data_IF_905760303187
#
_entry.id   IF_905760303187
#
_cell.length_a   1.000
_cell.length_b   1.000
_cell.length_c   1.000
_cell.angle_alpha   90.00
_cell.angle_beta   90.00
_cell.angle_gamma   90.00
#
_symmetry.space_group_name_H-M   'P 1'
#
loop_
_entity.id
_entity.type
_entity.pdbx_description
1 polymer ?
#
# COMPACT_ATOMS: atom_id res chain seq x y z
N UNK A 1 -14.86 43.83 -13.80
CA UNK A 1 -15.45 42.85 -13.55
C UNK A 1 -14.71 42.29 -12.70
N UNK A 2 -13.75 42.71 -11.68
CA UNK A 2 -13.29 41.83 -10.86
C UNK A 2 -13.36 42.25 -9.27
N UNK A 3 -14.47 43.04 -8.93
CA UNK A 3 -14.77 43.26 -7.39
C UNK A 3 -16.32 42.39 -7.10
N UNK A 4 -16.63 41.78 -8.15
CA UNK A 4 -17.80 40.47 -7.72
C UNK A 4 -17.13 39.43 -6.75
N UNK A 5 -15.54 39.13 -7.39
CA UNK A 5 -15.36 37.73 -6.80
C UNK A 5 -14.73 37.78 -4.87
N UNK A 6 -14.50 39.17 -4.93
CA UNK A 6 -13.63 39.33 -3.05
C UNK A 6 -15.22 39.37 -2.50
N UNK A 7 -16.10 40.08 -2.85
CA UNK A 7 -17.35 40.03 -1.75
C UNK A 7 -17.92 38.80 -1.65
N UNK A 8 -17.87 37.64 -2.66
CA UNK A 8 -18.22 36.06 -3.18
C UNK A 8 -17.49 35.64 -1.91
N UNK A 9 -16.17 35.77 -1.93
CA UNK A 9 -14.96 35.49 -0.75
C UNK A 9 -15.71 35.66 0.64
N UNK A 10 -15.70 36.92 0.77
CA UNK A 10 -16.08 37.20 2.25
C UNK A 10 -17.40 36.73 3.03
N UNK A 11 -18.59 36.58 1.87
CA UNK A 11 -19.81 36.50 1.74
C UNK A 11 -19.90 34.84 2.45
N UNK A 12 -18.75 33.88 1.54
CA UNK A 12 -18.40 32.52 2.02
C UNK A 12 -18.18 32.50 3.34
N UNK A 13 -16.81 33.63 3.59
CA UNK A 13 -16.15 32.97 5.15
C UNK A 13 -17.34 33.47 5.86
N UNK A 14 -18.16 34.66 5.53
CA UNK A 14 -19.11 34.99 7.05
C UNK A 14 -20.45 33.92 6.91
N UNK A 15 -20.54 33.25 5.75
CA UNK A 15 -21.35 31.72 6.36
C UNK A 15 -21.21 30.83 6.74
N UNK A 16 -19.79 30.81 6.21
CA UNK A 16 -18.57 29.42 7.20
C UNK A 16 -19.05 30.41 8.56
N UNK A 17 -18.15 31.20 9.26
CA UNK A 17 -18.06 31.54 10.42
C UNK A 17 -19.56 31.23 11.23
N UNK A 18 -20.88 31.74 10.90
CA UNK A 18 -22.05 31.82 11.45
C UNK A 18 -22.70 30.29 11.81
N UNK A 19 -21.65 29.44 10.68
CA UNK A 19 -22.32 27.36 10.93
C UNK A 19 -21.21 27.13 11.66
N UNK A 20 -20.62 27.78 12.00
CA UNK A 20 -19.69 27.43 12.94
C UNK A 20 -19.82 27.64 14.42
N UNK A 21 -20.60 29.06 14.77
CA UNK A 21 -20.97 29.20 15.80
C UNK A 21 -22.22 28.85 16.00
N UNK A 22 -23.47 28.65 15.18
CA UNK A 22 -25.06 27.67 15.46
C UNK A 22 -24.14 26.47 16.12
N UNK A 23 -23.47 25.75 15.64
CA UNK A 23 -22.51 24.55 15.73
C UNK A 23 -22.67 23.90 16.97
N UNK A 24 -21.32 25.32 17.79
CA UNK A 24 -20.90 24.90 18.89
C UNK A 24 -22.07 25.63 20.50
N UNK A 25 -23.10 26.47 19.95
CA UNK A 25 -24.04 26.97 20.56
C UNK A 25 -25.35 25.52 21.48
N UNK A 26 -25.60 24.57 19.96
CA UNK A 26 -26.01 23.77 19.83
C UNK A 26 -25.48 22.21 20.55
N UNK A 27 -24.74 22.52 20.75
CA UNK A 27 -23.76 21.57 21.77
C UNK A 27 -23.72 21.98 23.02
N UNK A 28 -23.78 23.30 23.26
CA UNK A 28 -23.99 23.90 25.16
C UNK A 28 -25.35 24.15 25.21
N UNK A 29 -26.25 23.72 24.66
CA UNK A 29 -27.55 23.93 25.07
C UNK A 29 -27.83 21.88 25.81
N UNK A 30 -27.66 21.22 25.07
CA UNK A 30 -27.72 19.75 25.74
C UNK A 30 -27.02 19.12 27.19
N UNK A 31 -25.95 20.38 27.33
CA UNK A 31 -25.11 19.43 28.74
C UNK A 31 -26.05 20.07 30.00
N UNK A 32 -27.29 20.84 29.69
CA UNK A 32 -27.75 21.17 30.99
C UNK A 32 -29.16 19.88 31.60
N UNK A 33 -29.00 18.90 30.89
CA UNK A 33 -30.02 17.96 31.78
C UNK A 33 -29.11 16.40 32.16
N UNK A 34 -28.55 16.29 33.08
CA UNK A 34 -28.16 14.84 33.40
C UNK A 34 -27.99 15.44 35.16
N UNK A 35 -28.64 14.77 36.15
CA UNK A 35 -28.02 14.92 37.57
C UNK A 35 -27.04 14.16 38.31
N UNK A 36 -26.42 14.76 38.96
CA UNK A 36 -25.21 14.65 39.47
C UNK A 36 -25.86 13.60 40.66
N UNK A 37 -24.33 12.49 41.13
CA UNK A 37 -24.70 11.57 42.19
C UNK A 37 -24.29 12.19 43.84
N UNK A 38 -24.78 11.48 44.60
CA UNK A 38 -24.21 11.64 45.93
C UNK A 38 -24.17 10.07 46.67
N UNK A 39 -23.43 10.28 47.64
CA UNK A 39 -22.74 9.08 48.31
C UNK A 39 -21.44 8.24 47.80
N UNK A 40 -20.68 8.22 48.26
CA UNK A 40 -19.44 8.30 49.69
C UNK A 40 -19.87 7.18 49.94
N UNK A 41 -18.68 5.92 50.69
CA UNK A 41 -18.16 5.63 51.32
C UNK A 41 -17.60 4.30 51.87
N UNK A 42 -16.52 4.13 51.98
CA UNK A 42 -15.82 3.35 52.79
C UNK A 42 -15.10 1.51 52.04
N UNK A 43 -13.49 1.74 52.07
CA UNK A 43 -12.96 0.52 52.84
C UNK A 43 -13.35 -0.24 53.63
N UNK A 44 -13.41 -1.85 53.52
CA UNK A 44 -12.43 -2.31 54.38
C UNK A 44 -11.91 -4.03 54.05
N UNK A 45 -10.64 -3.97 54.21
CA UNK A 45 -9.83 -5.19 54.46
C UNK A 45 -10.49 -6.17 54.78
N UNK A 46 -10.22 -7.75 54.64
CA UNK A 46 -9.45 -8.96 55.33
C UNK A 46 -9.76 -9.63 55.13
N UNK A 47 -8.83 -10.94 55.19
CA UNK A 47 -8.24 -12.64 54.92
C UNK A 47 -9.60 -13.13 53.79
N UNK A 48 -9.19 -14.30 53.70
CA UNK A 48 -8.03 -15.59 53.77
C UNK A 48 -7.62 -16.26 52.62
N UNK A 49 -6.62 -16.78 52.66
CA UNK A 49 -6.02 -18.26 51.97
C UNK A 49 -7.20 -19.66 52.66
N UNK A 50 -7.14 -20.35 51.27
CA UNK A 50 -7.36 -21.33 51.60
C UNK A 50 -7.73 -22.05 50.17
N UNK A 51 -6.25 -23.18 49.61
CA UNK A 51 -6.93 -24.37 48.56
C UNK A 51 -8.07 -24.49 47.36
N UNK A 52 -7.81 -25.25 46.35
CA UNK A 52 -8.66 -25.94 45.67
C UNK A 52 -7.77 -25.67 44.37
N UNK A 53 -7.23 -26.85 44.35
CA UNK A 53 -6.87 -27.47 42.34
C UNK A 53 -7.73 -27.90 42.02
N UNK A 54 -8.41 -27.39 41.02
CA UNK A 54 -9.55 -28.48 39.84
C UNK A 54 -9.38 -28.03 38.44
N UNK A 55 -8.55 -28.82 37.49
CA UNK A 55 -8.67 -28.65 36.14
C UNK A 55 -9.60 -28.73 35.76
N UNK A 56 -9.91 -28.34 33.90
CA UNK A 56 -10.96 -28.49 33.11
C UNK A 56 -10.52 -28.08 31.86
N UNK A 57 -9.74 -28.27 31.16
CA UNK A 57 -10.29 -29.16 29.67
C UNK A 57 -11.32 -28.00 29.14
N UNK A 58 -10.31 -27.77 27.45
CA UNK A 58 -11.01 -27.39 26.62
C UNK A 58 -12.17 -28.00 26.22
N UNK A 59 -13.32 -27.41 25.48
CA UNK A 59 -13.98 -28.20 25.27
C UNK A 59 -13.99 -27.16 23.32
N UNK A 60 -13.68 -27.89 22.71
CA UNK A 60 -13.81 -27.80 20.89
C UNK A 60 -15.53 -27.67 20.67
N UNK A 61 -15.82 -26.86 19.68
CA UNK A 61 -17.32 -27.16 19.01
C UNK A 61 -16.88 -27.81 17.81
N UNK A 62 -17.67 -28.79 17.81
CA UNK A 62 -17.95 -29.65 16.51
C UNK A 62 -18.70 -29.09 15.06
N UNK A 63 -17.99 -28.90 14.33
CA UNK A 63 -18.37 -28.72 12.69
C UNK A 63 -18.73 -30.01 12.70
N UNK A 64 -19.43 -30.23 11.42
CA UNK A 64 -20.36 -31.54 11.22
C UNK A 64 -20.00 -31.96 9.59
N UNK A 65 -19.22 -32.83 9.79
CA UNK A 65 -18.69 -33.99 8.53
C UNK A 65 -20.13 -34.38 7.28
N UNK A 66 -20.01 -34.41 6.12
CA UNK A 66 -20.61 -35.14 4.84
C UNK A 66 -20.00 -36.43 4.98
N UNK A 67 -20.80 -37.34 4.59
CA UNK A 67 -20.82 -38.63 3.81
C UNK A 67 -19.85 -39.04 2.76
N UNK A 68 -18.90 -39.85 3.27
CA UNK A 68 -18.29 -40.69 1.66
C UNK A 68 -18.68 -41.93 1.22
N UNK A 69 -18.99 -41.82 -0.37
CA UNK A 69 -18.86 -42.97 -1.33
C UNK A 69 -18.75 -42.68 -2.63
N UNK A 70 -17.50 -43.17 -3.19
CA UNK A 70 -17.21 -43.81 -4.61
C UNK A 70 -15.69 -43.13 -4.82
N UNK A 71 -14.60 -44.22 -4.46
CA UNK A 71 -13.04 -43.79 -5.13
C UNK A 71 -13.39 -44.20 -6.63
N UNK A 72 -12.21 -43.52 -7.25
CA UNK A 72 -10.67 -43.60 -7.16
C UNK A 72 -10.29 -42.96 -9.52
N UNK A 73 -8.96 -42.88 -9.12
CA UNK A 73 -7.58 -41.81 -8.73
C UNK A 73 -7.37 -41.57 -10.23
N UNK A 74 -6.98 -39.87 -10.92
CA UNK A 74 -6.35 -39.28 -11.83
C UNK A 74 -5.45 -38.46 -11.18
N UNK A 75 -4.08 -38.22 -11.11
CA UNK A 75 -3.35 -37.21 -11.73
C UNK A 75 -2.77 -35.84 -11.13
N UNK A 76 -1.93 -35.31 -10.31
CA UNK A 76 -2.18 -34.30 -10.06
C UNK A 76 -2.18 -32.91 -11.36
N UNK A 77 -2.65 -32.18 -10.65
CA UNK A 77 -2.77 -30.92 -11.56
C UNK A 77 -2.43 -29.25 -10.68
N UNK A 78 -1.30 -28.32 -11.03
CA UNK A 78 -1.72 -27.36 -10.85
C UNK A 78 -2.33 -26.53 -10.74
N UNK A 79 -1.60 -26.29 -9.18
CA UNK A 79 -2.42 -25.37 -8.18
C UNK A 79 -2.85 -24.10 -8.49
N UNK A 80 -4.40 -24.16 -8.86
CA UNK A 80 -4.92 -22.54 -8.45
C UNK A 80 -4.39 -21.07 -8.04
N UNK A 81 -3.40 -20.60 -9.51
CA UNK A 81 -3.26 -19.63 -9.77
C UNK A 81 -4.25 -18.40 -8.95
N UNK A 82 -4.16 -17.72 -7.73
CA UNK A 82 -5.75 -17.23 -7.96
C UNK A 82 -4.82 -15.01 -7.81
N UNK A 83 -6.00 -14.72 -9.00
CA UNK A 83 -5.46 -13.20 -9.35
C UNK A 83 -6.14 -12.49 -7.63
N UNK A 84 -5.32 -11.78 -7.46
CA UNK A 84 -5.59 -11.10 -6.10
C UNK A 84 -6.52 -10.22 -6.14
N UNK A 85 -7.43 -10.40 -5.64
CA UNK A 85 -8.79 -9.61 -5.38
C UNK A 85 -8.85 -8.02 -4.35
N UNK A 86 -8.89 -6.75 -4.20
CA UNK A 86 -9.42 -6.28 -3.12
C UNK A 86 -9.97 -6.60 -1.53
N UNK A 87 -9.58 -7.86 -1.69
CA UNK A 87 -10.68 -8.73 -0.48
C UNK A 87 -9.56 -10.12 -0.25
N UNK A 88 -8.78 -10.40 -0.78
CA UNK A 88 -7.87 -11.10 -0.58
C UNK A 88 -6.93 -11.08 0.62
N UNK A 89 -7.28 -12.11 1.33
CA UNK A 89 -5.95 -12.32 2.97
C UNK A 89 -5.05 -11.97 3.10
N UNK A 90 -4.25 -12.16 2.12
CA UNK A 90 -3.14 -12.18 1.97
C UNK A 90 -2.23 -10.44 1.51
N UNK A 91 -3.10 -9.93 1.51
CA UNK A 91 -2.72 -8.27 1.46
C UNK A 91 -1.39 -7.99 2.00
N UNK A 92 -1.14 -8.53 3.06
CA UNK A 92 0.03 -8.28 3.71
C UNK A 92 0.78 -9.62 3.59
N UNK A 93 2.24 -9.45 3.59
CA UNK A 93 3.07 -10.60 3.71
C UNK A 93 3.95 -10.02 4.85
N UNK A 94 4.35 -10.60 5.89
CA UNK A 94 5.24 -10.45 7.03
C UNK A 94 6.58 -11.22 6.66
N UNK A 95 7.82 -10.70 6.33
CA UNK A 95 9.01 -11.50 5.90
C UNK A 95 9.91 -11.72 7.26
N UNK A 96 10.67 -12.59 6.81
CA UNK A 96 11.22 -13.42 7.58
C UNK A 96 12.95 -13.78 7.45
N UNK A 97 14.11 -13.52 8.32
CA UNK A 97 15.41 -14.50 7.65
C UNK A 97 14.77 -15.41 8.61
N UNK A 98 15.92 -16.51 8.11
CA UNK A 98 16.20 -17.78 9.29
C UNK A 98 17.77 -17.08 9.73
N UNK A 99 17.51 -17.50 11.44
CA UNK A 99 18.08 -16.83 12.14
C UNK A 99 19.75 -16.90 11.91
N UNK A 100 20.70 -15.92 12.06
CA UNK A 100 22.01 -15.90 11.30
C UNK A 100 22.21 -15.19 9.81
N UNK A 101 21.25 -15.56 9.04
CA UNK A 101 21.18 -15.06 7.80
C UNK A 101 20.11 -13.59 7.20
N UNK A 102 20.64 -12.54 8.58
CA UNK A 102 20.03 -11.84 8.51
C UNK A 102 20.48 -10.66 7.67
N UNK A 103 20.34 -9.48 6.65
CA UNK A 103 20.72 -8.61 6.03
C UNK A 103 21.72 -7.32 6.62
N UNK A 104 23.08 -7.26 6.67
CA UNK A 104 23.49 -6.22 6.95
C UNK A 104 22.57 -5.12 6.36
N UNK A 105 22.17 -4.61 5.43
CA UNK A 105 21.24 -3.64 4.78
C UNK A 105 20.08 -4.09 4.15
N UNK A 106 19.38 -3.41 4.97
CA UNK A 106 17.38 -3.57 3.74
C UNK A 106 17.75 -1.94 2.49
N UNK A 107 17.46 -2.37 1.68
CA UNK A 107 18.01 -0.65 0.62
C UNK A 107 16.48 -1.26 -0.07
N UNK A 108 15.66 -0.11 0.27
CA UNK A 108 13.85 0.43 -0.30
C UNK A 108 14.78 1.26 -1.92
N UNK A 109 14.37 0.63 -2.73
CA UNK A 109 14.41 1.44 -4.54
C UNK A 109 12.94 2.14 -4.31
N UNK A 110 12.62 3.54 -4.89
CA UNK A 110 11.88 3.80 -5.46
C UNK A 110 11.47 3.31 -7.05
N UNK A 111 10.01 3.87 -7.81
CA UNK A 111 9.60 3.54 -8.66
C UNK A 111 10.55 3.58 -10.37
N UNK A 112 11.09 2.09 -10.79
CA UNK A 112 12.13 2.34 -11.87
C UNK A 112 11.65 2.16 -12.93
N UNK A 113 10.30 2.08 -13.48
CA UNK A 113 9.56 2.02 -14.81
C UNK A 113 10.70 1.51 -16.25
N UNK A 114 11.45 0.74 -15.94
CA UNK A 114 11.83 -0.35 -17.15
C UNK A 114 13.21 0.59 -17.20
N UNK A 115 13.97 1.58 -16.42
CA UNK A 115 15.10 1.74 -16.19
C UNK A 115 15.68 1.46 -15.29
N UNK A 116 16.33 0.32 -16.62
CA UNK A 116 17.14 -0.91 -16.19
C UNK A 116 18.63 -0.06 -15.79
N UNK A 117 18.95 0.63 -16.82
CA UNK A 117 20.71 1.37 -16.80
C UNK A 117 20.85 2.01 -15.16
N UNK A 118 19.62 2.40 -15.23
CA UNK A 118 19.56 3.54 -13.73
C UNK A 118 19.80 2.56 -12.58
N UNK A 119 18.93 1.35 -12.37
CA UNK A 119 18.96 0.75 -11.67
C UNK A 119 20.09 0.04 -11.29
N UNK A 120 20.83 -0.38 -12.24
CA UNK A 120 21.84 -0.59 -12.76
C UNK A 120 23.09 -0.13 -11.70
N UNK A 121 22.67 1.15 -12.31
CA UNK A 121 24.26 2.53 -11.80
C UNK A 121 23.54 2.52 -9.96
N UNK A 122 22.49 2.27 -9.51
CA UNK A 122 22.06 2.94 -8.52
C UNK A 122 22.67 1.98 -7.39
N UNK A 123 22.61 0.10 -7.98
CA UNK A 123 23.37 -0.84 -7.09
C UNK A 123 24.72 -0.98 -7.06
N UNK A 124 25.58 -0.36 -8.29
CA UNK A 124 27.11 0.18 -8.32
C UNK A 124 27.19 1.35 -7.54
N UNK A 125 26.50 2.24 -7.21
CA UNK A 125 26.84 3.68 -6.15
C UNK A 125 26.67 2.64 -4.96
N UNK A 126 25.41 1.90 -4.59
CA UNK A 126 25.54 1.26 -3.07
C UNK A 126 26.41 0.44 -2.86
N UNK A 127 27.11 0.17 -4.16
CA UNK A 127 28.00 -1.12 -4.09
C UNK A 127 27.36 -2.21 -3.10
N UNK A 128 25.94 -2.71 -3.56
CA UNK A 128 25.40 -3.95 -3.24
C UNK A 128 25.85 -5.17 -3.26
N UNK A 129 25.59 -5.81 -1.98
CA UNK A 129 26.24 -7.26 -1.94
C UNK A 129 25.28 -8.04 -2.20
N UNK A 130 25.31 -9.36 -3.06
CA UNK A 130 23.86 -10.18 -3.10
C UNK A 130 24.37 -10.99 -1.40
N UNK A 131 23.70 -11.67 -0.88
CA UNK A 131 23.63 -12.35 0.36
C UNK A 131 23.85 -11.43 1.70
N UNK A 132 24.70 -10.07 1.18
CA UNK A 132 24.31 -9.42 2.65
C UNK A 132 23.82 -8.04 2.92
N UNK A 133 23.22 -7.92 1.57
CA UNK A 133 22.13 -6.36 1.46
C UNK A 133 21.03 -7.44 0.83
N UNK A 134 19.62 -6.97 1.15
CA UNK A 134 18.33 -7.09 1.00
C UNK A 134 17.83 -5.88 0.06
N UNK A 135 17.47 -6.05 -1.09
CA UNK A 135 16.89 -4.99 -2.05
C UNK A 135 15.59 -5.08 -1.71
N UNK A 136 14.67 -4.17 -1.50
CA UNK A 136 13.39 -4.22 -1.52
C UNK A 136 12.82 -3.20 -2.58
N UNK A 137 11.89 -3.16 -3.46
CA UNK A 137 11.70 -2.59 -4.37
C UNK A 137 9.65 -1.89 -4.06
N UNK A 138 9.80 -1.01 -4.45
CA UNK A 138 8.56 -0.29 -3.71
C UNK A 138 7.80 -0.41 -5.15
N UNK A 139 7.37 -1.03 -5.93
CA UNK A 139 6.93 -0.90 -7.16
C UNK A 139 6.92 -0.67 -8.50
N UNK A 140 6.12 -0.51 -9.76
CA UNK A 140 6.41 0.23 -10.47
C UNK A 140 7.48 -0.30 -11.42
N UNK A 141 7.81 -1.77 -11.43
CA UNK A 141 9.16 -1.91 -12.19
C UNK A 141 9.04 -1.99 -13.35
N UNK A 142 7.65 -1.66 -14.22
CA UNK A 142 7.33 -1.96 -15.45
C UNK A 142 6.95 -0.53 -16.27
N UNK A 143 6.31 -0.35 -17.28
CA UNK A 143 6.03 0.37 -18.19
C UNK A 143 6.94 1.92 -18.07
N UNK A 144 6.54 3.15 -19.32
CA UNK A 144 7.25 3.97 -19.23
C UNK A 144 8.58 4.16 -19.29
N UNK A 145 9.50 3.33 -19.06
CA UNK A 145 10.45 3.27 -19.49
C UNK A 145 11.03 2.07 -20.57
N UNK A 146 12.44 2.40 -20.90
CA UNK A 146 12.54 1.62 -22.36
C UNK A 146 12.62 -0.18 -22.01
N UNK A 147 13.11 -0.93 -21.05
CA UNK A 147 13.35 -2.12 -20.53
C UNK A 147 12.66 -2.62 -19.36
N UNK A 148 11.53 -3.04 -19.70
CA UNK A 148 10.29 -3.51 -18.46
C UNK A 148 11.16 -4.78 -17.94
N UNK A 149 10.80 -5.65 -19.24
CA UNK A 149 11.56 -7.26 -19.14
C UNK A 149 13.20 -7.38 -18.56
N UNK A 150 13.60 -6.27 -18.57
CA UNK A 150 14.87 -6.82 -18.18
C UNK A 150 15.21 -6.21 -16.65
N UNK A 151 14.53 -5.08 -16.02
CA UNK A 151 13.87 -4.92 -15.10
C UNK A 151 13.34 -6.02 -14.08
N UNK A 152 12.54 -6.61 -14.11
CA UNK A 152 12.00 -7.91 -13.78
C UNK A 152 13.20 -8.79 -13.50
N UNK A 153 14.03 -9.23 -14.86
CA UNK A 153 15.01 -10.62 -14.97
C UNK A 153 16.11 -9.69 -13.62
N UNK A 154 16.23 -8.75 -14.07
CA UNK A 154 17.32 -8.02 -12.98
C UNK A 154 16.91 -8.51 -11.28
N UNK A 155 15.79 -7.75 -11.11
CA UNK A 155 15.22 -8.05 -9.66
C UNK A 155 14.98 -9.64 -9.28
N UNK A 156 14.73 -10.17 -9.64
CA UNK A 156 14.54 -11.80 -9.89
C UNK A 156 15.81 -12.26 -9.54
N UNK A 157 16.68 -11.72 -10.58
CA UNK A 157 18.14 -12.76 -10.34
C UNK A 157 19.27 -11.82 -8.98
N UNK A 158 18.65 -10.81 -8.33
CA UNK A 158 19.41 -10.56 -6.91
C UNK A 158 18.75 -10.89 -5.65
N UNK A 159 17.28 -11.70 -6.20
CA UNK A 159 15.91 -11.70 -5.30
C UNK A 159 15.73 -10.89 -4.27
N UNK A 160 15.32 -10.11 -5.49
CA UNK A 160 14.82 -8.50 -4.55
C UNK A 160 13.38 -9.05 -3.75
N UNK A 161 12.93 -8.35 -2.95
CA UNK A 161 11.54 -8.45 -2.39
C UNK A 161 10.80 -7.28 -3.50
N UNK A 162 9.60 -7.43 -3.51
CA UNK A 162 8.74 -6.20 -4.55
C UNK A 162 7.51 -6.44 -3.59
N UNK A 163 7.20 -5.13 -3.43
CA UNK A 163 5.30 -4.52 -3.37
C UNK A 163 5.10 -4.63 -4.81
N UNK A 164 3.58 -4.56 -4.92
CA UNK A 164 3.09 -4.61 -5.94
C UNK A 164 2.64 -3.10 -6.50
N UNK A 165 2.96 -2.49 -7.35
CA UNK A 165 2.87 -1.19 -8.19
C UNK A 165 1.61 -1.68 -8.85
N UNK A 166 1.15 -0.34 -9.14
CA UNK A 166 -0.57 -0.40 -10.08
C UNK A 166 0.37 -0.41 -11.71
N UNK A 167 1.51 -0.56 -11.91
CA UNK A 167 1.69 -0.69 -13.40
C UNK A 167 2.00 -2.27 -13.20
N UNK A 168 2.30 -2.60 -12.47
CA UNK A 168 2.84 -4.06 -12.19
C UNK A 168 1.88 -4.49 -12.17
N UNK A 169 0.74 -4.74 -11.43
CA UNK A 169 -0.77 -5.27 -11.92
C UNK A 169 -1.79 -5.02 -12.95
N UNK A 170 -1.25 -4.19 -13.49
CA UNK A 170 -2.15 -3.91 -14.53
C UNK A 170 -1.53 -4.58 -15.89
N UNK A 171 0.00 -5.24 -15.86
CA UNK A 171 0.40 -6.18 -16.46
C UNK A 171 0.18 -7.52 -16.48
N UNK A 172 0.32 -8.32 -15.02
CA UNK A 172 -0.31 -9.07 -14.49
C UNK A 172 -1.93 -9.37 -14.90
N UNK A 173 -2.72 -8.39 -14.82
CA UNK A 173 -4.03 -8.79 -15.34
C UNK A 173 -4.29 -8.50 -16.79
N UNK A 174 -3.44 -8.23 -17.83
CA UNK A 174 -3.46 -7.74 -19.33
C UNK A 174 -2.89 -9.71 -19.57
N UNK A 175 -1.94 -10.43 -18.55
CA UNK A 175 -1.25 -11.58 -19.29
C UNK A 175 -2.21 -12.46 -18.80
N UNK A 176 -2.66 -12.55 -17.41
CA UNK A 176 -4.24 -13.76 -17.15
C UNK A 176 -4.82 -13.45 -17.75
N UNK A 177 -5.57 -12.20 -18.25
CA UNK A 177 -6.37 -12.04 -19.48
C UNK A 177 -6.02 -12.91 -20.87
N UNK A 178 -4.96 -12.79 -21.33
CA UNK A 178 -4.38 -13.39 -22.75
C UNK A 178 -4.35 -15.13 -22.53
N UNK A 179 -3.85 -15.14 -21.13
CA UNK A 179 -3.99 -16.59 -21.18
C UNK A 179 -5.15 -17.65 -20.66
N UNK A 180 -6.42 -16.60 -20.78
CA UNK A 180 -7.32 -17.01 -20.45
C UNK A 180 -8.38 -16.43 -21.29
N UNK A 181 -9.68 -15.80 -21.26
CA UNK A 181 -10.81 -15.46 -21.79
C UNK A 181 -10.39 -14.81 -23.20
N UNK A 182 -8.93 -14.23 -23.20
CA UNK A 182 -8.54 -13.66 -24.53
C UNK A 182 -7.66 -13.93 -25.18
N UNK A 183 -7.27 -15.45 -25.06
CA UNK A 183 -6.60 -16.12 -25.71
C UNK A 183 -6.54 -16.50 -26.67
N UNK A 184 -5.72 -16.03 -27.95
CA UNK A 184 -5.77 -16.48 -29.11
C UNK A 184 -6.38 -15.15 -29.90
N UNK A 185 -6.96 -14.21 -28.95
CA UNK A 185 -7.33 -12.96 -30.11
C UNK A 185 -6.24 -12.15 -30.26
N UNK A 186 -6.52 -11.64 -32.04
CA UNK A 186 -5.74 -11.14 -32.49
C UNK A 186 -5.83 -9.49 -31.83
N UNK A 187 -4.85 -8.58 -32.03
CA UNK A 187 -5.03 -7.24 -31.94
C UNK A 187 -6.00 -6.47 -31.65
N UNK A 188 -6.64 -6.46 -33.33
CA UNK A 188 -7.48 -5.95 -34.14
C UNK A 188 -9.15 -6.63 -33.19
N UNK A 189 -8.95 -7.64 -33.14
CA UNK A 189 -10.19 -7.71 -32.05
C UNK A 189 -10.24 -7.73 -30.72
N UNK A 190 -9.02 -7.17 -30.07
CA UNK A 190 -9.07 -6.80 -28.83
C UNK A 190 -9.63 -5.20 -28.87
N UNK A 191 -9.28 -4.22 -30.02
CA UNK A 191 -9.42 -3.29 -29.92
C UNK A 191 -10.92 -2.61 -30.49
N UNK A 192 -11.40 -4.06 -31.43
CA UNK A 192 -13.32 -4.01 -31.45
C UNK A 192 -13.39 -4.17 -30.01
N UNK A 193 -13.46 -5.56 -29.19
CA UNK A 193 -13.25 -5.29 -28.33
C UNK A 193 -12.89 -4.13 -26.80
N UNK A 194 -12.16 -3.38 -27.16
CA UNK A 194 -12.00 -2.16 -26.18
C UNK A 194 -12.95 -1.43 -26.34
N UNK A 195 -12.89 -0.76 -27.69
CA UNK A 195 -14.25 0.09 -28.24
C UNK A 195 -15.69 -0.36 -28.06
N UNK A 196 -15.89 -1.80 -27.77
CA UNK A 196 -17.14 -2.10 -27.31
C UNK A 196 -17.62 -2.59 -25.85
N UNK A 197 -16.52 -1.76 -25.16
CA UNK A 197 -16.65 -1.65 -23.63
C UNK A 197 -16.52 -3.13 -23.30
N UNK A 198 -16.14 -4.08 -23.61
CA UNK A 198 -15.99 -6.02 -23.85
C UNK A 198 -14.79 -6.03 -22.69
N UNK A 199 -14.06 -5.45 -22.85
CA UNK A 199 -12.81 -5.45 -22.25
C UNK A 199 -12.83 -5.78 -20.32
N UNK A 200 -12.97 -6.50 -19.55
CA UNK A 200 -13.14 -6.97 -17.92
C UNK A 200 -12.33 -5.63 -17.38
N UNK A 201 -11.51 -5.21 -17.44
CA UNK A 201 -11.32 -3.79 -16.53
C UNK A 201 -10.90 -2.37 -17.71
N UNK A 202 -11.60 -1.61 -16.76
CA UNK A 202 -11.75 -0.24 -17.83
C UNK A 202 -10.41 0.64 -18.27
N UNK A 203 -9.54 0.43 -17.33
CA UNK A 203 -8.17 0.76 -17.67
C UNK A 203 -7.32 -0.32 -18.84
N UNK A 204 -7.67 -1.19 -18.72
CA UNK A 204 -7.12 -1.56 -19.98
C UNK A 204 -7.24 -0.50 -21.45
N UNK A 205 -5.77 -0.83 -22.00
CA UNK A 205 -5.72 -0.09 -23.63
C UNK A 205 -4.85 -0.89 -24.16
N UNK A 206 -5.47 -1.06 -25.50
CA UNK A 206 -4.85 -2.08 -26.09
C UNK A 206 -3.23 -1.49 -26.77
N UNK A 207 -3.54 -0.20 -27.20
CA UNK A 207 -2.53 0.30 -27.28
C UNK A 207 -1.57 0.97 -26.75
N UNK A 208 -1.58 0.50 -25.26
CA UNK A 208 -0.75 1.13 -24.12
C UNK A 208 0.57 0.30 -23.90
N UNK A 209 1.25 0.37 -23.30
CA UNK A 209 2.87 -0.62 -22.85
C UNK A 209 2.63 -1.98 -22.36
N UNK A 210 1.41 -1.66 -21.60
CA UNK A 210 1.80 -2.98 -20.37
C UNK A 210 0.83 -3.73 -21.55
N UNK A 211 0.09 -4.28 -22.62
CA UNK A 211 -0.61 -4.95 -23.40
C UNK A 211 0.75 -5.58 -24.05
N UNK A 212 1.49 -4.99 -24.29
CA UNK A 212 3.03 -5.39 -25.12
C UNK A 212 3.80 -6.35 -23.85
N UNK A 213 4.01 -5.52 -23.14
CA UNK A 213 4.82 -6.33 -21.92
C UNK A 213 3.92 -7.19 -21.50
N UNK A 214 3.13 -7.52 -20.84
CA UNK A 214 2.47 -8.96 -20.92
C UNK A 214 2.49 -9.77 -21.96
N UNK A 215 1.94 -9.34 -23.29
CA UNK A 215 2.48 -10.77 -24.55
C UNK A 215 3.73 -10.77 -24.25
N UNK A 216 4.87 -10.21 -23.69
CA UNK A 216 6.33 -10.59 -24.07
C UNK A 216 6.69 -11.41 -22.91
N UNK A 217 5.65 -11.44 -21.47
CA UNK A 217 6.27 -12.56 -20.19
C UNK A 217 6.25 -13.62 -20.67
N UNK A 218 7.72 -14.34 -19.95
CA UNK A 218 7.96 -15.94 -19.43
C UNK A 218 6.91 -16.10 -18.16
N UNK A 219 6.27 -17.59 -18.23
CA UNK A 219 5.81 -17.77 -17.37
C UNK A 219 6.58 -17.45 -15.62
N UNK A 220 7.79 -17.80 -16.01
CA UNK A 220 8.83 -17.77 -14.34
C UNK A 220 8.75 -15.88 -14.45
N UNK A 221 8.80 -15.44 -15.01
CA UNK A 221 8.08 -13.88 -15.30
C UNK A 221 7.20 -13.43 -14.45
N UNK A 222 6.31 -13.76 -15.17
CA UNK A 222 4.55 -13.44 -14.78
C UNK A 222 4.98 -14.40 -13.02
N UNK A 223 4.94 -15.64 -12.84
CA UNK A 223 5.00 -16.03 -11.20
C UNK A 223 5.93 -15.00 -10.42
N UNK A 224 6.76 -14.66 -11.01
CA UNK A 224 7.66 -13.03 -9.83
C UNK A 224 7.07 -12.29 -9.45
N UNK A 225 6.28 -11.31 -10.72
CA UNK A 225 5.34 -10.74 -10.69
C UNK A 225 4.22 -10.71 -9.59
N UNK A 226 3.68 -12.07 -9.95
CA UNK A 226 2.63 -12.28 -9.44
C UNK A 226 3.26 -12.66 -7.43
N UNK A 227 3.87 -12.56 -7.89
CA UNK A 227 4.73 -13.31 -5.96
C UNK A 227 4.86 -11.85 -5.09
N UNK A 228 4.49 -10.59 -5.43
CA UNK A 228 4.79 -9.04 -5.05
C UNK A 228 3.61 -8.67 -4.32
N UNK A 229 3.65 -8.69 -2.91
CA UNK A 229 2.96 -8.55 -2.20
C UNK A 229 2.23 -7.15 -2.07
N UNK A 230 0.84 -6.59 -1.36
CA UNK A 230 0.33 -5.51 -1.88
C UNK A 230 0.79 -4.90 -0.25
N UNK A 231 1.24 -5.14 0.38
CA UNK A 231 1.74 -4.38 1.67
C UNK A 231 2.68 -5.69 1.90
N UNK A 232 4.46 -5.04 2.51
CA UNK A 232 5.29 -5.88 3.26
C UNK A 232 5.63 -5.25 4.75
N UNK A 233 5.66 -5.97 5.70
CA UNK A 233 6.10 -5.61 6.90
C UNK A 233 7.52 -6.44 6.61
N UNK A 234 8.94 -5.65 6.84
CA UNK A 234 9.88 -6.00 7.01
C UNK A 234 10.92 -6.64 8.56
N UNK A 235 11.47 -7.84 8.49
CA UNK A 235 11.76 -8.42 9.59
C UNK A 235 11.93 -7.70 10.49
N UNK A 236 12.63 -8.17 12.20
CA UNK A 236 13.07 -7.14 12.74
C UNK A 236 14.95 -7.02 12.56
N UNK A 237 15.24 -6.52 13.14
CA UNK A 237 14.69 -5.36 14.11
C UNK A 237 13.84 -4.49 13.46
N UNK A 238 13.34 -4.45 11.74
CA UNK A 238 13.10 -3.19 11.45
C UNK A 238 11.07 -2.95 11.58
N UNK A 239 10.44 -3.74 12.36
CA UNK A 239 9.44 -4.53 12.54
C UNK A 239 8.32 -3.37 12.55
N UNK A 240 9.04 -1.65 12.94
CA UNK A 240 8.75 -0.14 13.04
C UNK A 240 7.64 0.25 11.77
N UNK A 241 8.33 -0.30 10.46
CA UNK A 241 8.65 -0.01 8.89
C UNK A 241 7.42 -0.78 8.55
N UNK A 242 6.71 -0.31 7.63
CA UNK A 242 5.83 -0.98 6.48
C UNK A 242 6.35 -0.29 5.37
N UNK A 243 6.14 -1.53 3.99
CA UNK A 243 6.24 -0.88 2.68
C UNK A 243 5.09 -1.55 1.90
N UNK A 244 4.55 -0.03 1.12
CA UNK A 244 3.68 -0.54 0.17
C UNK A 244 3.86 0.76 -0.91
N UNK A 245 3.18 0.42 -2.15
CA UNK A 245 3.24 1.13 -3.62
C UNK A 245 2.57 2.72 -3.09
N UNK A 246 1.58 2.68 -3.63
CA UNK A 246 0.88 4.55 -3.31
C UNK A 246 0.69 4.67 -1.71
N UNK A 247 0.66 4.24 -0.84
CA UNK A 247 -0.13 4.44 0.40
C UNK A 247 -0.97 3.85 1.17
N UNK A 248 -1.44 4.19 3.08
CA UNK A 248 -2.36 3.78 3.22
C UNK A 248 -3.44 5.00 3.61
N UNK A 249 -4.60 4.48 4.33
CA UNK A 249 -5.74 5.06 4.74
C UNK A 249 -5.42 4.65 6.08
N UNK A 250 -5.31 6.23 6.90
CA UNK A 250 -4.73 6.02 8.17
C UNK A 250 -5.81 5.71 9.20
N UNK A 251 -6.86 5.85 8.69
CA UNK A 251 -8.58 5.29 9.84
C UNK A 251 -8.87 3.56 9.16
N UNK A 252 -8.24 3.31 8.65
CA UNK A 252 -8.29 2.28 8.60
C UNK A 252 -7.09 0.86 8.70
N UNK A 253 -7.46 -0.26 9.35
CA UNK A 253 -6.56 -1.13 10.12
C UNK A 253 -5.56 -1.94 8.88
N UNK A 254 -4.69 -2.06 9.04
CA UNK A 254 -3.65 -2.43 7.93
C UNK A 254 -4.37 -3.82 7.06
N UNK A 255 -4.66 -4.91 7.92
CA UNK A 255 -5.49 -5.85 7.50
C UNK A 255 -7.00 -5.29 6.81
N UNK A 256 -7.26 -4.14 6.87
CA UNK A 256 -8.44 -4.35 6.16
C UNK A 256 -8.63 -2.99 5.10
N UNK A 257 -7.58 -2.79 4.61
CA UNK A 257 -6.71 -1.87 3.31
C UNK A 257 -7.46 -2.40 2.29
N UNK A 258 -7.93 -1.66 0.81
CA UNK A 258 -8.06 -2.18 -0.29
C UNK A 258 -6.78 -2.37 -1.33
N UNK A 259 -6.13 -3.41 -1.92
CA UNK A 259 -4.85 -3.43 -3.10
C UNK A 259 -5.12 -2.33 -4.06
N UNK A 260 -6.22 -1.77 -4.43
CA UNK A 260 -6.64 -0.58 -5.36
C UNK A 260 -6.08 0.88 -4.35
N UNK A 261 -6.57 1.20 -3.51
CA UNK A 261 -6.40 2.11 -2.83
C UNK A 261 -4.53 1.83 -2.30
N UNK A 262 -4.25 1.10 -2.10
CA UNK A 262 -2.68 0.61 -1.54
C UNK A 262 -1.91 1.24 -2.59
N UNK A 263 -1.93 0.73 -3.79
CA UNK A 263 -1.26 1.26 -4.91
C UNK A 263 -1.49 2.39 -5.57
N UNK A 264 -2.65 2.71 -5.00
CA UNK A 264 -2.94 4.37 -5.98
C UNK A 264 -3.12 5.69 -5.19
N UNK A 265 -3.19 4.99 -3.96
CA UNK A 265 -3.82 6.66 -2.72
C UNK A 265 -3.02 7.56 -3.32
N UNK A 266 -2.93 8.97 -3.33
CA UNK A 266 -2.26 10.29 -2.74
C UNK A 266 -2.98 11.33 -1.97
N UNK A 267 -3.96 11.22 -2.10
CA UNK A 267 -5.05 12.10 -1.56
C UNK A 267 -6.07 11.60 -0.67
N UNK A 268 -6.75 12.20 0.20
CA UNK A 268 -7.96 11.91 0.90
C UNK A 268 -8.85 13.04 0.76
N UNK A 269 -10.05 13.05 0.17
CA UNK A 269 -11.09 13.55 0.13
C UNK A 269 -12.15 13.31 1.07
N UNK A 270 -13.26 13.81 1.47
CA UNK A 270 -14.46 13.66 1.74
C UNK A 270 -15.14 12.51 1.83
N UNK A 271 -15.09 12.00 0.36
CA UNK A 271 -15.31 10.76 0.07
C UNK A 271 -14.58 9.33 0.02
N UNK A 272 -13.38 9.54 0.33
CA UNK A 272 -12.39 8.76 0.85
C UNK A 272 -11.52 9.27 0.00
N UNK A 273 -10.11 8.12 -0.20
CA UNK A 273 -8.95 7.73 -0.83
C UNK A 273 -9.61 8.08 -2.29
N UNK A 274 -8.34 9.02 -3.01
CA UNK A 274 -8.74 9.08 -4.53
C UNK A 274 -6.87 9.19 -4.57
N UNK A 275 -6.76 8.95 -6.45
CA UNK A 275 -5.80 8.87 -6.83
C UNK A 275 -4.80 10.16 -7.37
N UNK A 276 -5.85 11.62 -7.24
CA UNK A 276 -5.23 12.82 -7.67
C UNK A 276 -5.04 13.58 -6.73
N UNK A 277 -3.69 14.49 -6.83
CA UNK A 277 -3.16 15.56 -5.98
C UNK A 277 -4.23 17.01 -6.18
N UNK A 278 -4.70 17.04 -6.85
CA UNK A 278 -5.83 18.51 -7.13
C UNK A 278 -6.46 18.61 -5.77
N UNK A 279 -7.37 17.60 -5.53
CA UNK A 279 -8.57 17.60 -4.36
C UNK A 279 -7.99 16.87 -2.88
N UNK A 280 -8.53 16.97 -2.00
CA UNK A 280 -8.40 16.22 -1.11
C UNK A 280 -7.04 17.25 0.05
N UNK A 281 -6.48 16.19 0.73
CA UNK A 281 -5.12 16.23 1.84
C UNK A 281 -4.37 15.59 1.52
N UNK A 282 -3.00 15.28 1.23
CA UNK A 282 -2.06 14.26 1.21
C UNK A 282 -2.31 13.27 2.60
N UNK A 283 -2.53 11.80 1.92
CA UNK A 283 -2.39 10.91 2.71
C UNK A 283 -1.62 10.88 3.59
N UNK A 284 0.14 11.13 3.72
CA UNK A 284 0.57 10.83 4.51
C UNK A 284 1.00 12.39 5.51
N UNK A 285 0.34 13.08 5.34
CA UNK A 285 -0.14 14.15 6.50
C UNK A 285 -1.11 13.57 7.39
N UNK A 286 -2.28 13.00 6.92
CA UNK A 286 -3.06 12.29 7.73
C UNK A 286 -2.56 11.24 8.46
N UNK A 287 -1.39 10.58 7.88
CA UNK A 287 -0.67 9.62 8.34
C UNK A 287 0.00 10.20 9.98
N UNK A 288 0.54 11.19 9.63
CA UNK A 288 1.51 12.10 10.24
C UNK A 288 0.76 12.54 11.43
N UNK A 289 -0.84 13.05 11.23
CA UNK A 289 -1.69 13.30 11.89
C UNK A 289 -2.17 12.55 13.21
N UNK A 290 -1.99 11.23 12.38
CA UNK A 290 -2.70 10.21 13.33
C UNK A 290 -1.59 9.99 14.56
N UNK A 291 -0.09 9.79 13.55
CA UNK A 291 1.15 8.95 14.57
C UNK A 291 1.19 9.85 15.75
N UNK A 292 1.21 11.55 15.31
CA UNK A 292 1.51 12.28 16.43
C UNK A 292 0.75 12.66 17.76
N UNK A 293 -0.70 11.77 17.64
CA UNK A 293 -2.01 12.11 18.93
C UNK A 293 -1.36 10.30 19.22
N UNK A 294 -1.07 9.46 18.43
CA UNK A 294 -0.56 8.03 19.22
C UNK A 294 0.54 8.29 19.87
N UNK A 295 1.42 9.75 19.84
CA UNK A 295 2.54 9.54 20.61
C UNK A 295 2.22 10.93 21.46
N UNK A 296 1.22 11.49 21.90
CA UNK A 296 0.79 11.89 23.09
C UNK A 296 0.76 13.53 22.73
N UNK A 297 0.77 13.72 21.44
CA UNK A 297 1.10 15.54 20.85
C UNK A 297 -0.35 15.53 20.60
N UNK A 298 -0.35 16.96 20.61
CA UNK A 298 -1.82 18.16 20.72
C UNK A 298 -2.76 17.55 19.31
N UNK A 299 -3.99 16.92 19.40
CA UNK A 299 -4.54 16.55 18.39
C UNK A 299 -4.76 17.55 17.43
N UNK A 300 -4.84 17.27 16.10
CA UNK A 300 -4.26 17.82 14.62
C UNK A 300 -6.23 18.31 14.36
N UNK A 301 -6.56 19.40 14.34
CA UNK A 301 -7.78 19.55 14.45
C UNK A 301 -8.71 18.94 13.09
N UNK A 302 -7.68 18.12 12.40
CA UNK A 302 -8.39 17.45 11.08
C UNK A 302 -8.57 16.50 10.90
N UNK A 303 -8.37 15.71 12.46
CA UNK A 303 -8.34 14.63 12.06
C UNK A 303 -9.47 13.87 13.31
N UNK A 304 -10.89 13.01 12.71
CA UNK A 304 -11.93 12.66 13.18
C UNK A 304 -11.84 11.55 13.48
N UNK A 305 -11.81 11.00 15.19
CA UNK A 305 -11.47 9.89 14.74
C UNK A 305 -13.01 8.80 14.53
N UNK A 306 -12.28 7.64 14.21
CA UNK A 306 -13.81 6.48 13.62
C UNK A 306 -13.15 5.76 15.02
N UNK A 307 -14.04 5.41 15.65
CA UNK A 307 -14.45 4.18 16.41
C UNK A 307 -14.15 2.80 15.18
N UNK A 308 -12.92 2.35 15.94
CA UNK A 308 -12.42 1.21 15.80
C UNK A 308 -11.82 0.17 17.01
N UNK A 309 -12.44 -0.46 17.72
CA UNK A 309 -12.41 -1.07 18.19
C UNK A 309 -10.66 -2.05 18.51
N UNK A 310 -10.49 -2.01 19.65
CA UNK A 310 -8.75 -2.03 20.39
C UNK A 310 -8.36 -3.64 19.71
N UNK A 311 -9.11 -4.71 18.85
CA UNK A 311 -8.79 -6.13 18.80
C UNK A 311 -8.13 -6.31 17.63
N UNK A 312 -7.97 -5.59 16.74
CA UNK A 312 -7.34 -5.62 15.29
C UNK A 312 -5.64 -5.25 15.32
N UNK A 313 -5.45 -4.25 16.08
CA UNK A 313 -4.09 -3.83 16.18
C UNK A 313 -3.03 -4.77 17.07
N UNK A 314 -2.99 -5.90 17.61
CA UNK A 314 -2.58 -6.38 18.99
C UNK A 314 -1.21 -7.06 18.15
N UNK A 315 -1.03 -7.29 17.12
CA UNK A 315 0.40 -8.07 16.34
C UNK A 315 1.03 -7.53 15.32
N UNK A 316 0.74 -6.23 15.32
CA UNK A 316 1.64 -5.54 14.12
C UNK A 316 1.80 -4.07 14.59
N UNK A 317 3.02 -3.40 15.60
CA UNK A 317 3.15 -2.49 16.06
C UNK A 317 4.16 -1.42 15.21
N UNK A 318 4.09 -0.91 14.13
CA UNK A 318 4.16 -0.21 13.31
C UNK A 318 3.84 1.34 12.95
N UNK A 319 4.59 2.40 12.74
CA UNK A 319 4.19 3.76 12.66
C UNK A 319 5.11 4.51 11.63
N UNK A 320 6.13 3.67 10.66
CA UNK A 320 6.73 4.33 9.27
C UNK A 320 6.58 4.17 8.11
N UNK A 321 6.26 4.89 7.27
CA UNK A 321 5.64 3.91 5.79
C UNK A 321 6.94 4.10 4.42
N UNK A 322 7.58 3.21 3.91
CA UNK A 322 8.14 3.66 2.69
C UNK A 322 7.23 3.10 1.73
N UNK A 323 7.39 4.37 1.08
CA UNK A 323 6.24 4.70 -0.11
C UNK A 323 7.04 5.02 -2.24
N UNK A 324 6.50 4.85 -3.03
CA UNK A 324 6.57 5.02 -4.41
C UNK A 324 5.40 6.02 -4.52
N UNK A 325 5.04 5.35 -6.41
CA UNK A 325 3.88 6.15 -6.85
C UNK A 325 3.46 7.71 -7.18
N UNK A 326 4.16 8.37 -6.09
CA UNK A 326 3.88 9.71 -6.10
C UNK A 326 4.80 11.09 -7.11
N UNK A 327 5.03 10.50 -8.30
CA UNK A 327 6.37 11.31 -9.33
C UNK A 327 5.97 12.82 -9.38
N UNK A 328 4.51 13.11 -9.12
CA UNK A 328 3.91 14.40 -9.00
C UNK A 328 4.43 15.32 -8.35
N UNK A 329 4.86 14.49 -6.76
CA UNK A 329 5.30 15.16 -5.76
C UNK A 329 6.73 15.06 -5.80
N UNK A 330 7.69 13.97 -6.13
CA UNK A 330 8.93 13.81 -6.62
C UNK A 330 9.27 12.92 -5.05
N UNK A 331 10.81 13.13 -4.52
CA UNK A 331 11.18 12.88 -3.21
C UNK A 331 10.35 13.19 -1.88
N UNK A 332 9.85 12.93 -1.04
CA UNK A 332 9.08 13.02 0.12
C UNK A 332 9.41 12.43 1.60
N UNK A 333 10.63 12.71 2.01
CA UNK A 333 11.10 12.71 3.43
C UNK A 333 10.65 12.89 4.79
N UNK A 334 10.20 12.72 5.57
CA UNK A 334 9.14 13.18 6.46
C UNK A 334 9.24 11.75 7.46
N UNK A 335 8.97 12.55 8.86
CA UNK A 335 9.46 11.60 10.09
C UNK A 335 8.74 9.55 10.28
N UNK A 336 7.42 9.95 9.83
CA UNK A 336 6.59 8.91 9.69
C UNK A 336 6.57 8.47 7.96
N UNK A 337 6.97 9.04 7.31
CA UNK A 337 7.17 8.49 5.91
C UNK A 337 7.95 8.75 4.71
N UNK A 338 8.17 7.76 4.22
CA UNK A 338 9.74 7.78 3.09
C UNK A 338 8.87 7.29 1.68
N UNK A 339 8.41 8.52 0.68
CA UNK A 339 8.28 8.30 -0.52
C UNK A 339 9.50 8.61 -1.37
N UNK A 340 9.77 7.76 -2.40
CA UNK A 340 11.10 7.32 -3.03
C UNK A 340 10.64 7.41 -4.68
N UNK A 341 9.44 7.76 -4.70
CA UNK A 341 9.64 7.75 -6.31
C UNK A 341 9.89 9.48 -6.66
N UNK A 342 11.49 9.52 -7.08
CA UNK A 342 12.25 10.73 -7.29
C UNK A 342 11.87 11.23 -9.22
N UNK A 343 11.20 11.01 -9.46
CA UNK A 343 10.85 10.65 -11.08
C UNK A 343 11.95 9.95 -12.01
N UNK A 344 12.38 8.59 -11.95
CA UNK A 344 13.32 8.09 -12.39
C UNK A 344 13.32 8.17 -14.00
N UNK A 345 11.99 7.84 -14.36
CA UNK A 345 11.46 7.61 -16.06
C UNK A 345 11.56 8.98 -16.28
N UNK A 346 11.25 9.75 -15.60
CA UNK A 346 10.91 11.55 -16.34
C UNK A 346 12.20 12.55 -16.23
N UNK A 347 13.66 11.75 -15.84
CA UNK A 347 14.63 12.61 -15.80
C UNK A 347 14.97 12.91 -14.44
N UNK A 348 14.38 12.65 -13.64
CA UNK A 348 14.31 12.94 -11.87
C UNK A 348 15.65 11.82 -11.44
N UNK A 349 15.32 11.46 -10.68
CA UNK A 349 16.87 10.53 -9.93
C UNK A 349 15.57 8.81 -9.58
N UNK A 350 16.87 7.76 -9.72
CA UNK A 350 16.58 6.53 -8.86
C UNK A 350 16.92 6.83 -7.64
N UNK A 351 16.20 7.02 -6.91
CA UNK A 351 16.48 6.88 -5.27
C UNK A 351 16.48 5.42 -4.29
N UNK A 352 17.20 5.15 -3.37
CA UNK A 352 16.97 4.80 -2.54
C UNK A 352 17.33 5.08 -0.79
N UNK A 353 17.07 4.18 0.04
CA UNK A 353 16.50 4.53 1.76
C UNK A 353 17.09 2.98 1.91
N UNK A 354 18.00 3.34 3.02
CA UNK A 354 18.91 2.15 3.72
C UNK A 354 18.84 1.94 4.95
N UNK A 355 18.33 0.57 5.23
CA UNK A 355 18.13 1.18 7.27
C UNK A 355 19.70 -0.39 6.99
N UNK A 356 20.22 -0.39 8.28
CA UNK A 356 20.02 1.24 9.97
C UNK A 356 20.88 2.09 8.97
N UNK A 357 20.62 3.06 9.47
CA UNK A 357 21.39 4.79 9.73
C UNK A 357 20.04 5.83 8.86
N UNK A 358 19.10 4.99 8.24
CA UNK A 358 17.75 6.15 7.09
C UNK A 358 18.71 6.84 6.44
N UNK A 359 19.58 6.50 5.49
CA UNK A 359 20.71 7.05 4.81
C UNK A 359 19.49 7.17 3.21
N UNK A 360 19.83 8.12 2.09
CA UNK A 360 19.48 8.40 0.81
C UNK A 360 20.97 8.78 0.43
N UNK A 361 20.18 7.59 -1.00
CA UNK A 361 21.23 7.55 -2.11
C UNK A 361 20.88 7.43 -3.20
N UNK A 362 20.90 8.49 -4.39
CA UNK A 362 20.25 8.82 -5.47
C UNK A 362 21.06 8.80 -6.97
N UNK A 363 20.89 8.22 -8.17
CA UNK A 363 21.72 8.38 -9.33
C UNK A 363 20.66 9.20 -10.49
N UNK A 364 21.35 10.05 -11.14
CA UNK A 364 20.87 10.81 -12.22
C UNK A 364 19.85 9.74 -12.95
N UNK A 365 18.38 10.03 -13.59
CA UNK A 365 18.21 9.51 -14.75
C UNK A 365 17.96 10.07 -15.99
N UNK A 366 17.98 9.03 -16.71
CA UNK A 366 17.60 9.98 -18.22
C UNK A 366 16.11 10.28 -18.48
N UNK A 367 15.20 11.34 -19.59
CA UNK A 367 14.61 11.60 -19.52
C UNK A 367 14.13 10.69 -20.47
N UNK A 368 12.76 9.77 -20.35
CA UNK A 368 12.44 8.77 -21.42
C UNK A 368 10.68 9.42 -21.80
N UNK A 369 10.25 10.17 -21.24
CA UNK A 369 9.18 10.68 -22.03
C UNK A 369 9.13 11.62 -23.32
N UNK A 370 10.10 11.51 -23.57
CA UNK A 370 10.57 11.95 -25.11
C UNK A 370 10.80 11.27 -25.82
N UNK A 371 10.32 10.01 -26.01
CA UNK A 371 10.64 8.77 -26.97
C UNK A 371 9.29 8.62 -27.75
N UNK A 372 8.61 9.78 -28.74
CA UNK A 372 8.20 9.30 -29.75
C UNK A 372 9.27 9.30 -30.46
N UNK A 373 9.33 8.04 -31.77
CA UNK A 373 10.00 8.01 -32.64
C UNK A 373 9.93 8.76 -33.88
N UNK A 374 10.56 9.74 -34.31
CA UNK A 374 10.56 10.25 -35.48
C UNK A 374 10.47 9.52 -36.27
#
# INVERSE_FOLDING_TARGET
>A
MAISKRIYRHLRLAAFTLAVVLAVLVVTSVNSFLPRNDNIVERSSSSSLLAGAAGRKSLYIRAKEPDPSSESPTESSAGDVKSFRASDPTLLIKREFEAGNEPKRMIFIGDIHGCVDQFNSLLDELKFQQGEDQIVLVGDLVAKGPESLAVIQKASSIGAWCVRGNHDDRVIRWREFLDGPGKGMSKDELSQLEDSGGLPYDDFKVSKEHYDIAGQLTAEELEFLQSFSVIMAPPPPYTEWIVVHGGLEAQKPVLNQTADTCMTIRNVAATGPISTHDQGVAWFDIWAAKMQILEGLPPNPLATPSDSTEEDYNNINFNKIIYGHDAGRGLQIHDYTKGLDSRCVYGGNLTAFILPGEQLVSVPCVNYDDKAPD
#
